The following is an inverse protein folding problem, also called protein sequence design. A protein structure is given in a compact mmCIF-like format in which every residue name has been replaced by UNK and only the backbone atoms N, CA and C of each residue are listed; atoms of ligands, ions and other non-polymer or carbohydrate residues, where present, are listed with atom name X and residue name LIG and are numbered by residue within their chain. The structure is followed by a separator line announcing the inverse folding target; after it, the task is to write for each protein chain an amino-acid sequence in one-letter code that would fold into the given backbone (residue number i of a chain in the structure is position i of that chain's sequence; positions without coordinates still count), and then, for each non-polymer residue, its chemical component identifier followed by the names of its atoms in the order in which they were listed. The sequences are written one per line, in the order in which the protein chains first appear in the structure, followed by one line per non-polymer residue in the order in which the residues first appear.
data_IF_885975034035
#
_entry.id   IF_885975034035
#
_cell.length_a   1.000
_cell.length_b   1.000
_cell.length_c   1.000
_cell.angle_alpha   90.00
_cell.angle_beta   90.00
_cell.angle_gamma   90.00
#
_symmetry.space_group_name_H-M   'P 1'
#
loop_
_entity.id
_entity.type
_entity.pdbx_description
1 polymer ?
#
# COMPACT_ATOMS: atom_id res chain seq x y z
N UNK A 1 -11.40 11.51 40.89
CA UNK A 1 -10.93 12.64 39.51
C UNK A 1 -10.21 12.25 38.88
N UNK A 2 -10.31 10.43 38.56
CA UNK A 2 -9.77 9.88 37.58
C UNK A 2 -10.57 9.57 36.67
N UNK A 3 -12.62 9.30 36.99
CA UNK A 3 -13.20 8.95 36.61
C UNK A 3 -13.56 10.15 35.36
N UNK A 4 -13.69 11.58 36.05
CA UNK A 4 -14.08 12.23 35.00
C UNK A 4 -13.30 12.58 33.97
N UNK A 5 -11.50 12.60 33.96
CA UNK A 5 -11.20 12.69 32.85
C UNK A 5 -11.07 11.45 31.67
N UNK A 6 -11.36 10.17 32.19
CA UNK A 6 -12.09 9.19 31.47
C UNK A 6 -12.71 9.39 30.86
N UNK A 7 -14.02 10.11 30.92
CA UNK A 7 -15.34 10.58 30.46
C UNK A 7 -14.84 11.71 29.64
N UNK A 8 -14.34 12.57 29.80
CA UNK A 8 -13.56 13.81 28.49
C UNK A 8 -13.17 13.10 27.63
N UNK A 9 -11.64 12.04 28.26
CA UNK A 9 -11.43 11.68 26.93
C UNK A 9 -11.41 10.58 26.18
N UNK A 10 -12.77 9.75 26.47
CA UNK A 10 -13.95 9.26 25.73
C UNK A 10 -15.00 10.08 25.07
N UNK A 11 -15.28 11.08 25.27
CA UNK A 11 -16.29 11.89 24.46
C UNK A 11 -15.53 12.82 23.39
N UNK A 12 -13.81 13.05 23.76
CA UNK A 12 -12.91 13.61 22.86
C UNK A 12 -12.81 12.40 21.70
N UNK A 13 -12.69 11.38 21.87
CA UNK A 13 -12.01 10.36 21.06
C UNK A 13 -13.60 10.48 20.14
N UNK A 14 -14.76 9.87 20.39
CA UNK A 14 -15.89 10.03 20.13
C UNK A 14 -16.31 11.19 19.06
N UNK A 15 -16.05 12.31 19.43
CA UNK A 15 -16.37 13.44 18.95
C UNK A 15 -15.44 13.45 17.28
N UNK A 16 -13.84 13.02 17.56
CA UNK A 16 -13.07 12.83 16.83
C UNK A 16 -13.43 11.94 15.37
N UNK A 17 -13.90 10.44 16.12
CA UNK A 17 -14.19 9.75 15.30
C UNK A 17 -15.38 10.21 14.68
N UNK A 18 -16.25 10.90 14.98
CA UNK A 18 -17.55 11.29 14.09
C UNK A 18 -16.90 12.59 13.12
N UNK A 19 -16.02 13.23 13.25
CA UNK A 19 -15.20 14.10 12.35
C UNK A 19 -15.08 13.36 11.40
N UNK A 20 -13.89 11.97 11.22
CA UNK A 20 -13.56 10.92 10.86
C UNK A 20 -14.46 10.33 9.76
N UNK A 21 -15.44 9.98 10.37
CA UNK A 21 -16.21 9.70 9.40
C UNK A 21 -17.04 10.57 8.54
N UNK A 22 -17.36 11.76 8.95
CA UNK A 22 -17.78 13.14 8.03
C UNK A 22 -17.28 12.92 7.10
N UNK A 23 -15.87 13.56 7.13
CA UNK A 23 -15.03 13.31 5.88
C UNK A 23 -14.75 12.71 5.39
N UNK A 24 -15.07 10.94 5.21
CA UNK A 24 -14.74 9.99 5.02
C UNK A 24 -16.04 9.92 3.98
N UNK A 25 -17.12 10.04 4.67
CA UNK A 25 -18.44 10.14 3.70
C UNK A 25 -18.37 11.19 2.68
N UNK A 26 -17.43 12.68 3.14
CA UNK A 26 -17.63 13.53 1.79
C UNK A 26 -16.79 13.06 0.96
N UNK A 27 -15.57 12.31 1.27
CA UNK A 27 -14.65 11.69 0.34
C UNK A 27 -15.10 10.77 -0.97
N UNK A 28 -16.28 9.69 0.02
CA UNK A 28 -16.37 8.95 -0.89
C UNK A 28 -17.65 9.54 -2.09
N UNK A 29 -18.60 10.33 -1.63
CA UNK A 29 -19.54 10.86 -2.19
C UNK A 29 -18.69 12.08 -3.01
N UNK A 30 -17.69 12.37 -3.06
CA UNK A 30 -17.14 13.78 -4.23
C UNK A 30 -16.30 12.67 -4.59
N UNK A 31 -15.31 12.13 -4.92
CA UNK A 31 -15.01 11.08 -6.16
C UNK A 31 -16.06 10.01 -6.39
N UNK A 32 -16.18 9.87 -7.74
CA UNK A 32 -16.89 8.71 -8.35
C UNK A 32 -16.33 7.89 -7.92
N UNK A 33 -16.51 6.63 -7.06
CA UNK A 33 -15.66 5.40 -6.68
C UNK A 33 -15.68 4.71 -8.09
N UNK A 34 -14.58 5.27 -8.92
CA UNK A 34 -14.31 4.41 -9.50
C UNK A 34 -14.14 2.71 -10.09
N UNK A 35 -14.46 1.99 -10.73
CA UNK A 35 -14.53 0.32 -10.36
C UNK A 35 -13.42 -0.10 -10.15
N UNK A 36 -12.26 0.92 -10.17
CA UNK A 36 -10.68 0.78 -9.54
C UNK A 36 -10.31 0.47 -8.35
N UNK A 37 -11.34 1.44 -7.79
CA UNK A 37 -11.49 1.57 -6.60
C UNK A 37 -11.70 0.28 -5.18
N UNK A 38 -12.98 -0.30 -5.82
CA UNK A 38 -13.59 -1.28 -5.19
C UNK A 38 -12.70 -2.63 -5.66
N UNK A 39 -12.09 -2.68 -6.72
CA UNK A 39 -11.55 -3.45 -6.85
C UNK A 39 -10.11 -4.07 -6.22
N UNK A 40 -9.70 -2.24 -5.63
CA UNK A 40 -8.32 -2.43 -4.62
C UNK A 40 -8.75 -2.60 -3.27
N UNK A 41 -9.70 -2.24 -2.53
CA UNK A 41 -10.42 -3.08 -1.48
C UNK A 41 -10.19 -4.41 -1.15
N UNK A 42 -10.42 -5.05 -2.51
CA UNK A 42 -10.42 -6.71 -2.42
C UNK A 42 -8.70 -7.36 -2.13
N UNK A 43 -7.85 -6.16 -2.08
CA UNK A 43 -6.55 -6.51 -1.66
C UNK A 43 -6.53 -6.76 0.07
N UNK A 44 -5.56 -8.47 0.29
CA UNK A 44 -5.59 -8.04 1.59
C UNK A 44 -4.42 -6.92 2.31
N UNK A 45 -4.93 -6.18 3.35
CA UNK A 45 -3.89 -5.42 3.83
C UNK A 45 -4.55 -3.67 3.11
N UNK A 46 -5.59 -3.93 2.10
CA UNK A 46 -6.09 -2.27 1.29
C UNK A 46 -7.16 -2.17 2.18
N UNK A 47 -6.87 -0.91 2.95
CA UNK A 47 -8.39 -0.31 3.35
C UNK A 47 -8.93 1.01 2.62
N UNK A 48 -9.90 1.79 3.36
CA UNK A 48 -10.37 2.68 2.50
C UNK A 48 -9.42 4.31 1.97
N UNK A 49 -8.70 4.25 2.64
CA UNK A 49 -7.70 5.71 2.63
C UNK A 49 -6.73 5.06 2.10
N UNK A 50 -6.00 3.76 2.14
CA UNK A 50 -5.14 3.29 1.31
C UNK A 50 -5.44 3.19 -0.11
N UNK A 51 -6.03 2.65 -0.37
CA UNK A 51 -7.07 2.30 -1.80
C UNK A 51 -7.03 3.75 -2.41
N UNK A 52 -7.89 4.98 -1.71
CA UNK A 52 -7.76 6.06 -1.80
C UNK A 52 -6.79 6.98 -2.41
N UNK A 53 -5.53 6.90 -1.52
CA UNK A 53 -3.87 6.81 -1.70
C UNK A 53 -3.40 6.49 -2.83
N UNK A 54 -3.30 5.35 -3.07
CA UNK A 54 -2.99 4.81 -4.16
C UNK A 54 -3.64 5.19 -5.44
N UNK A 55 -5.48 5.02 -5.98
CA UNK A 55 -5.63 5.39 -6.85
C UNK A 55 -5.61 7.11 -7.19
N UNK A 56 -5.25 7.99 -6.18
CA UNK A 56 -5.56 9.37 -6.57
C UNK A 56 -3.85 9.60 -7.02
N UNK A 57 -3.00 8.91 -6.15
CA UNK A 57 -1.43 9.37 -6.56
C UNK A 57 -0.88 8.58 -7.79
N UNK A 58 -1.47 7.31 -8.09
CA UNK A 58 -1.24 6.47 -9.32
C UNK A 58 -1.85 7.48 -10.48
N UNK A 59 -3.24 8.36 -10.51
CA UNK A 59 -3.87 8.67 -11.36
C UNK A 59 -4.04 7.39 -12.35
N UNK A 60 -4.12 7.72 -13.74
CA UNK A 60 -3.80 7.27 -15.15
C UNK A 60 -3.33 6.25 -15.02
N UNK A 61 -3.46 4.52 -14.72
CA UNK A 61 -2.23 3.42 -14.89
C UNK A 61 -1.58 2.91 -15.98
N UNK A 62 -2.55 4.00 -17.01
CA UNK A 62 -1.87 3.22 -18.76
C UNK A 62 -0.26 4.21 -18.55
N UNK A 63 0.15 5.18 -18.02
CA UNK A 63 1.46 6.42 -17.56
C UNK A 63 2.15 5.11 -17.14
N UNK A 64 1.91 4.20 -16.96
CA UNK A 64 3.39 2.80 -16.69
C UNK A 64 3.03 1.86 -17.60
N UNK A 65 4.16 1.54 -18.98
CA UNK A 65 4.04 1.06 -19.34
C UNK A 65 4.28 -0.07 -18.90
N UNK A 66 5.00 -0.66 -17.97
CA UNK A 66 5.36 -2.21 -17.08
C UNK A 66 5.10 -2.04 -15.84
N UNK A 67 4.55 -2.70 -14.78
CA UNK A 67 4.54 -3.11 -13.72
C UNK A 67 6.08 -2.79 -12.85
N UNK A 68 7.07 -3.37 -13.55
CA UNK A 68 8.34 -2.80 -12.76
C UNK A 68 8.42 -1.09 -12.53
N UNK A 69 7.74 -0.28 -13.87
CA UNK A 69 8.08 0.88 -13.89
C UNK A 69 7.06 1.66 -12.58
N UNK A 70 5.93 0.92 -12.22
CA UNK A 70 5.01 1.14 -11.27
C UNK A 70 5.57 1.34 -10.08
N UNK A 71 6.10 0.27 -9.63
CA UNK A 71 6.76 -0.50 -8.53
C UNK A 71 7.90 0.44 -7.99
N UNK A 72 9.01 0.58 -9.01
CA UNK A 72 10.11 1.83 -8.62
C UNK A 72 9.38 2.79 -8.84
N UNK A 73 7.82 3.81 -9.11
CA UNK A 73 7.58 5.04 -8.92
C UNK A 73 7.08 4.62 -7.31
N UNK A 74 6.32 3.68 -6.68
CA UNK A 74 6.41 3.66 -5.54
C UNK A 74 7.15 3.46 -4.29
N UNK A 75 8.97 3.48 -4.89
CA UNK A 75 9.86 3.32 -3.73
C UNK A 75 10.31 1.69 -3.57
N UNK A 76 9.54 0.61 -4.04
CA UNK A 76 9.61 -0.55 -3.64
C UNK A 76 10.53 -1.29 -4.72
N UNK A 77 11.66 -0.71 -5.29
CA UNK A 77 12.93 -2.02 -5.91
C UNK A 77 14.03 -0.84 -5.76
N UNK A 78 14.98 -2.07 -5.73
CA UNK A 78 16.17 -1.35 -5.67
C UNK A 78 16.90 -0.63 -7.00
N UNK A 79 17.02 0.80 -6.45
CA UNK A 79 17.72 1.20 -7.30
C UNK A 79 19.20 1.14 -7.35
N UNK A 80 20.45 0.55 -9.09
CA UNK A 80 21.42 0.20 -9.27
C UNK A 80 21.80 1.21 -9.84
N UNK A 81 22.74 1.73 -9.95
CA UNK A 81 23.57 3.02 -10.95
C UNK A 81 24.79 1.78 -11.41
N UNK A 82 25.01 1.48 -13.04
CA UNK A 82 25.49 0.86 -14.07
C UNK A 82 26.20 1.78 -14.84
N UNK A 83 27.40 1.90 -14.87
CA UNK A 83 27.86 2.06 -16.26
C UNK A 83 29.15 1.19 -16.77
N UNK A 84 29.28 0.65 -18.34
CA UNK A 84 30.10 -0.24 -18.68
C UNK A 84 30.03 -1.47 -17.96
N UNK A 85 28.75 -1.94 -17.70
CA UNK A 85 28.42 -3.36 -17.00
C UNK A 85 28.98 -3.14 -15.51
N UNK A 86 29.66 -2.27 -14.77
CA UNK A 86 30.22 -2.40 -13.55
C UNK A 86 29.33 -1.34 -12.77
N UNK A 87 28.90 -1.79 -11.58
CA UNK A 87 28.32 -0.85 -10.57
C UNK A 87 28.52 -0.07 -10.09
N UNK A 88 28.63 1.03 -10.24
CA UNK A 88 29.40 2.31 -9.90
C UNK A 88 28.45 2.75 -8.78
N UNK A 89 26.90 2.27 -8.54
CA UNK A 89 26.67 3.48 -6.52
C UNK A 89 25.65 2.78 -6.81
N UNK A 90 24.80 3.42 -5.84
CA UNK A 90 23.07 3.32 -5.41
C UNK A 90 22.50 4.75 -5.95
N UNK A 91 21.13 4.37 -6.02
CA UNK A 91 20.75 5.82 -6.80
C UNK A 91 19.82 6.33 -5.71
N UNK A 92 19.05 7.05 -6.39
CA UNK A 92 18.39 8.18 -5.02
C UNK A 92 17.48 7.24 -4.45
N UNK A 93 17.45 7.04 -3.33
CA UNK A 93 16.43 6.19 -2.28
C UNK A 93 15.03 7.11 -2.69
N UNK A 94 15.47 8.61 -2.55
CA UNK A 94 13.83 9.06 -2.19
C UNK A 94 12.99 9.36 -4.27
N UNK A 95 13.53 9.28 -4.72
CA UNK A 95 12.64 9.15 -6.17
C UNK A 95 11.89 8.43 -6.30
N UNK A 96 10.90 8.86 -7.09
CA UNK A 96 9.45 8.10 -6.83
C UNK A 96 8.61 8.75 -5.93
N UNK A 97 7.45 8.40 -5.45
CA UNK A 97 6.16 8.86 -5.11
C UNK A 97 6.18 8.29 -3.38
N UNK A 98 6.27 9.16 -1.97
CA UNK A 98 6.29 9.16 -1.20
C UNK A 98 5.09 8.89 0.07
N UNK A 99 3.97 8.95 -1.18
CA UNK A 99 2.67 8.72 -0.37
C UNK A 99 2.13 7.42 -0.74
N UNK A 100 2.60 7.05 -2.08
CA UNK A 100 2.71 5.14 -2.33
C UNK A 100 3.59 4.66 -1.67
N UNK A 101 5.29 5.41 -1.71
CA UNK A 101 5.63 4.48 -0.69
C UNK A 101 5.00 3.92 0.85
N UNK A 102 4.44 5.05 1.31
CA UNK A 102 3.56 5.01 2.77
C UNK A 102 2.53 3.75 2.33
N UNK A 103 1.43 3.94 1.68
CA UNK A 103 0.65 3.40 1.01
C UNK A 103 0.75 1.97 1.38
N UNK A 104 1.80 1.35 0.71
CA UNK A 104 2.20 0.03 0.36
C UNK A 104 2.54 -0.61 2.01
N UNK A 105 3.46 0.36 2.16
CA UNK A 105 4.49 0.01 3.40
C UNK A 105 3.07 -0.36 4.55
N UNK A 106 1.85 0.59 4.65
CA UNK A 106 0.40 0.24 5.66
C UNK A 106 0.08 -1.30 4.71
N UNK A 107 -0.41 -1.03 4.41
CA UNK A 107 -0.73 -1.78 3.26
C UNK A 107 0.26 -3.53 3.41
N UNK A 108 0.93 -4.03 3.28
CA UNK A 108 2.08 -5.03 3.64
C UNK A 108 2.37 -4.79 5.33
N UNK A 109 1.61 -4.37 6.44
CA UNK A 109 1.84 -4.27 8.01
C UNK A 109 0.18 -4.87 7.74
N UNK A 110 -0.84 -4.36 7.24
CA UNK A 110 -2.25 -4.97 7.63
C UNK A 110 -2.30 -6.39 7.45
N UNK A 111 -1.32 -6.44 5.86
CA UNK A 111 -1.56 -7.67 4.97
C UNK A 111 -1.11 -9.14 5.76
N UNK A 112 0.12 -8.33 6.91
CA UNK A 112 1.09 -9.80 7.66
C UNK A 112 0.41 -9.96 8.96
N UNK A 113 -0.59 -8.69 9.14
CA UNK A 113 -0.97 -9.04 10.67
C UNK A 113 -2.76 -9.82 10.56
N UNK A 114 -3.20 -9.63 8.79
CA UNK A 114 -4.37 -10.02 9.09
C UNK A 114 -4.52 -11.20 8.04
N UNK A 115 -4.17 -11.15 7.19
CA UNK A 115 -3.98 -11.97 5.90
C UNK A 115 -3.07 -13.60 6.51
N UNK A 116 -3.60 -14.87 6.43
CA UNK A 116 -2.64 -15.64 6.76
C UNK A 116 -1.37 -15.88 5.47
N UNK A 117 -1.91 -16.10 4.11
CA UNK A 117 -1.04 -16.07 2.91
C UNK A 117 0.28 -15.17 3.10
N UNK A 118 -0.10 -13.78 3.44
CA UNK A 118 0.78 -12.79 3.33
C UNK A 118 1.54 -12.83 4.45
N UNK A 119 1.42 -13.31 5.33
CA UNK A 119 2.26 -13.62 6.80
C UNK A 119 3.19 -14.82 6.22
N UNK A 120 2.62 -16.20 6.24
CA UNK A 120 3.46 -16.74 5.62
C UNK A 120 4.63 -16.55 4.66
N UNK A 121 4.05 -16.02 3.50
CA UNK A 121 5.39 -15.16 2.78
C UNK A 121 6.18 -14.34 2.92
N UNK A 122 5.63 -13.55 4.19
CA UNK A 122 6.91 -12.61 5.27
C UNK A 122 7.87 -13.21 5.86
N UNK A 123 6.70 -14.83 6.22
CA UNK A 123 7.90 -15.24 7.42
C UNK A 123 8.84 -16.52 6.46
N UNK A 124 8.56 -16.74 5.46
CA UNK A 124 9.02 -17.33 4.19
C UNK A 124 10.71 -16.58 3.87
N UNK A 125 10.61 -14.49 3.88
CA UNK A 125 11.64 -14.33 3.57
C UNK A 125 12.25 -13.54 4.24
N UNK A 126 11.82 -13.41 5.67
CA UNK A 126 12.38 -13.19 7.07
C UNK A 126 13.18 -14.22 7.45
N UNK A 127 13.10 -15.54 7.10
CA UNK A 127 14.03 -17.13 7.15
C UNK A 127 15.22 -16.65 6.70
N UNK A 128 15.07 -16.02 5.37
CA UNK A 128 16.17 -15.64 4.38
C UNK A 128 17.35 -14.29 4.41
N UNK A 129 16.44 -13.52 5.26
CA UNK A 129 16.58 -11.95 4.97
C UNK A 129 16.15 -11.21 6.22
N UNK A 130 16.67 -9.83 6.59
CA UNK A 130 15.81 -9.37 7.54
C UNK A 130 14.51 -8.82 7.63
N UNK A 131 14.18 -8.23 8.65
CA UNK A 131 12.79 -7.46 8.39
C UNK A 131 12.52 -6.61 7.42
N UNK A 132 13.46 -5.82 7.35
CA UNK A 132 13.21 -4.87 6.34
C UNK A 132 12.63 -4.84 4.79
N UNK A 133 13.88 -5.83 4.67
CA UNK A 133 13.24 -6.45 3.12
C UNK A 133 12.52 -7.29 3.17
N UNK A 134 12.20 -7.88 4.08
CA UNK A 134 10.65 -9.22 4.17
C UNK A 134 9.59 -8.61 4.13
N UNK A 135 9.53 -7.28 4.58
CA UNK A 135 8.12 -6.48 4.44
C UNK A 135 8.31 -5.69 3.30
N UNK A 136 9.78 -4.99 2.53
CA UNK A 136 9.84 -4.08 1.41
C UNK A 136 8.68 -5.38 0.26
N UNK A 137 9.59 -6.50 0.28
CA UNK A 137 8.90 -7.33 -0.73
C UNK A 137 7.78 -8.04 -0.40
N UNK A 138 7.21 -7.74 0.87
CA UNK A 138 5.67 -8.03 0.78
C UNK A 138 4.83 -6.80 0.23
N UNK A 139 4.88 -5.81 -0.06
CA UNK A 139 4.60 -4.31 -0.02
C UNK A 139 5.07 -4.60 -1.54
N UNK A 140 6.48 -4.90 -1.71
CA UNK A 140 6.52 -4.61 -3.85
C UNK A 140 5.67 -5.76 -4.50
N UNK A 141 4.90 -7.04 -3.63
CA UNK A 141 4.13 -7.78 -4.44
C UNK A 141 3.08 -7.03 -4.27
N UNK A 142 2.85 -6.47 -3.19
CA UNK A 142 0.85 -5.81 -3.29
C UNK A 142 1.04 -4.75 -4.44
N UNK A 143 1.95 -3.85 -4.42
CA UNK A 143 2.04 -2.47 -5.61
C UNK A 143 2.14 -3.65 -7.29
N UNK A 144 2.80 -4.47 -7.28
CA UNK A 144 2.59 -5.18 -8.51
C UNK A 144 1.03 -5.87 -8.60
N UNK A 145 0.41 -6.06 -7.51
CA UNK A 145 -1.10 -6.73 -7.53
C UNK A 145 -1.74 -5.43 -7.77
N UNK A 146 -1.47 -4.30 -7.22
CA UNK A 146 -2.53 -3.23 -7.24
C UNK A 146 -2.34 -2.89 -8.89
N UNK A 147 -0.96 -2.82 -9.61
CA UNK A 147 -0.90 -2.43 -11.16
C UNK A 147 -1.88 -3.31 -11.80
N UNK A 148 -1.70 -5.09 -11.47
CA UNK A 148 -2.46 -5.47 -12.56
C UNK A 148 -4.12 -5.19 -12.10
N UNK A 149 -4.53 -5.54 -11.04
CA UNK A 149 -5.81 -4.84 -10.85
C UNK A 149 -6.43 -3.75 -11.48
N UNK A 150 -5.41 -2.46 -11.44
CA UNK A 150 -6.00 -1.18 -12.17
C UNK A 150 -6.13 -0.85 -13.58
N UNK A 151 -5.01 -2.23 -13.93
CA UNK A 151 -4.66 -2.13 -15.52
C UNK A 151 -5.60 -3.07 -16.15
N UNK A 152 -6.02 -4.02 -15.22
CA UNK A 152 -6.65 -5.35 -16.00
C UNK A 152 -8.31 -5.05 -15.85
N UNK A 153 -8.83 -4.31 -14.49
CA UNK A 153 -9.88 -4.14 -13.56
C UNK A 153 -10.45 -5.71 -13.54
N UNK A 154 -9.61 -6.26 -13.38
CA UNK A 154 -9.73 -7.91 -12.44
C UNK A 154 -9.52 -7.73 -10.84
N UNK A 155 -10.57 -8.86 -10.26
CA UNK A 155 -10.58 -8.91 -9.23
C UNK A 155 -9.81 -9.31 -8.72
N UNK A 156 -8.90 -8.99 -7.09
CA UNK A 156 -7.92 -9.85 -6.82
C UNK A 156 -7.96 -11.54 -6.60
N UNK A 157 -7.30 -12.14 -6.79
CA UNK A 157 -6.96 -13.73 -7.32
C UNK A 157 -5.99 -13.61 -6.03
N UNK A 158 -5.79 -14.34 -5.01
CA UNK A 158 -5.03 -14.44 -3.87
C UNK A 158 -3.88 -15.75 -4.41
N UNK A 159 -4.35 -16.19 -4.73
CA UNK A 159 -3.16 -17.64 -5.82
C UNK A 159 -2.25 -17.19 -6.58
N UNK A 160 -2.10 -16.15 -7.08
CA UNK A 160 -1.55 -15.40 -7.96
C UNK A 160 0.05 -14.93 -7.64
N UNK A 161 -0.25 -14.64 -6.09
CA UNK A 161 0.51 -13.54 -5.03
C UNK A 161 1.67 -14.17 -4.56
N UNK A 162 1.28 -14.88 -3.65
CA UNK A 162 1.74 -15.86 -2.76
C UNK A 162 2.78 -16.65 -2.88
N UNK A 163 2.75 -17.30 -3.99
CA UNK A 163 3.31 -18.42 -4.59
C UNK A 163 5.18 -18.09 -4.80
#
# INVERSE_FOLDING_TARGET
MTSQRLSNDLSYSLALYKEWDSIEAVIERKLKLEDRYKLLLTVPGIGKIIALTIMLETGPVDRFQNVGNYASYCRLVSSRWTSNEKTKGKGNKKNGNKYLSWAFSEAAEFARRYDERARAYYNRKLRKTNFMVAHTALAHKLARAAYHIMRDQVEFVQEKIFT
#
